data_IF_135050993506
#
_entry.id   IF_135050993506
#
_cell.length_a   1.000
_cell.length_b   1.000
_cell.length_c   1.000
_cell.angle_alpha   90.00
_cell.angle_beta   90.00
_cell.angle_gamma   90.00
#
_symmetry.space_group_name_H-M   'P 1'
#
loop_
_entity.id
_entity.type
_entity.pdbx_description
1 polymer ?
#
# COMPACT_ATOMS: atom_id res chain seq x y z
N UNK A 1 11.38 -24.64 -8.39
CA UNK A 1 10.58 -23.86 -8.81
C UNK A 1 9.68 -22.87 -7.81
N UNK A 2 9.99 -21.91 -8.31
CA UNK A 2 9.93 -21.01 -7.70
C UNK A 2 8.90 -20.75 -7.30
N UNK A 3 8.64 -20.05 -5.73
CA UNK A 3 7.28 -20.31 -4.98
C UNK A 3 6.71 -18.23 -5.01
N UNK A 4 7.42 -17.68 -5.85
CA UNK A 4 7.47 -16.25 -5.36
C UNK A 4 6.06 -16.02 -6.13
N UNK A 5 5.50 -16.63 -7.27
CA UNK A 5 4.04 -16.44 -7.84
C UNK A 5 3.30 -16.62 -7.03
N UNK A 6 3.27 -17.43 -6.25
CA UNK A 6 2.49 -17.69 -4.70
C UNK A 6 1.78 -16.59 -4.05
N UNK A 7 2.65 -16.05 -4.26
CA UNK A 7 3.48 -15.23 -2.78
C UNK A 7 2.03 -13.59 -3.48
N UNK A 8 1.51 -13.96 -4.60
CA UNK A 8 0.28 -12.64 -4.92
C UNK A 8 -0.47 -12.79 -3.49
N UNK A 9 -0.72 -11.37 -3.21
CA UNK A 9 -1.48 -10.94 -2.63
C UNK A 9 -2.76 -10.98 -3.03
N UNK A 10 -3.82 -11.55 -2.52
CA UNK A 10 -5.15 -11.35 -2.96
C UNK A 10 -6.10 -10.67 -2.80
N UNK A 11 -6.89 -9.83 -3.86
CA UNK A 11 -7.88 -9.04 -3.91
C UNK A 11 -8.75 -8.70 -2.81
N UNK A 12 -9.20 -9.78 -1.71
CA UNK A 12 -10.27 -9.52 -1.12
C UNK A 12 -9.01 -9.28 0.49
N UNK A 13 -7.57 -9.31 0.47
CA UNK A 13 -7.12 -8.92 1.54
C UNK A 13 -7.07 -7.50 1.80
N UNK A 14 -7.10 -7.25 2.99
CA UNK A 14 -7.21 -5.81 3.71
C UNK A 14 -5.81 -5.89 3.68
N UNK A 15 -5.87 -4.29 3.49
CA UNK A 15 -4.01 -3.76 4.15
C UNK A 15 -4.69 -2.01 4.80
N UNK A 16 -3.86 -2.23 5.94
CA UNK A 16 -3.79 -1.26 6.91
C UNK A 16 -2.76 -0.64 7.15
N UNK A 17 -2.79 0.53 7.31
CA UNK A 17 -1.22 1.35 7.65
C UNK A 17 -1.12 0.93 8.85
N UNK A 18 0.60 0.37 9.10
CA UNK A 18 1.24 0.32 10.20
C UNK A 18 0.28 1.55 11.53
N UNK A 19 0.12 1.16 12.76
CA UNK A 19 -0.44 2.27 13.34
C UNK A 19 0.11 2.91 14.36
N UNK A 20 2.10 2.19 14.71
CA UNK A 20 2.48 3.08 15.02
C UNK A 20 3.45 3.98 13.79
N UNK A 21 2.83 5.19 13.55
CA UNK A 21 2.96 5.80 12.39
C UNK A 21 3.00 7.00 12.41
N UNK A 22 3.80 7.85 11.90
CA UNK A 22 2.93 9.52 11.80
C UNK A 22 3.56 10.21 10.48
N UNK A 23 2.22 10.37 9.71
CA UNK A 23 2.44 10.81 8.47
C UNK A 23 2.07 12.51 8.22
N UNK A 24 2.92 12.99 6.86
CA UNK A 24 2.53 14.40 6.97
C UNK A 24 2.63 14.83 5.03
N UNK A 25 1.76 15.60 4.80
CA UNK A 25 1.76 15.58 3.36
C UNK A 25 2.72 16.83 3.15
N UNK A 26 3.46 16.72 2.14
CA UNK A 26 4.16 17.90 1.64
C UNK A 26 4.28 17.71 0.47
N UNK A 27 3.14 18.60 -0.35
CA UNK A 27 2.05 18.61 -1.68
C UNK A 27 1.78 17.85 -2.24
N UNK A 28 2.63 16.93 -2.79
CA UNK A 28 2.09 15.12 -3.69
C UNK A 28 2.85 14.46 -2.98
N UNK A 29 3.70 14.32 -2.18
CA UNK A 29 4.50 13.49 -1.16
C UNK A 29 3.70 13.12 -0.33
N UNK A 30 4.06 12.00 0.52
CA UNK A 30 3.58 11.86 1.66
C UNK A 30 4.98 11.63 2.80
N UNK A 31 4.92 12.08 3.62
CA UNK A 31 6.60 11.62 4.46
C UNK A 31 6.32 10.84 6.16
N UNK A 32 6.50 9.36 6.05
CA UNK A 32 6.36 8.73 7.01
C UNK A 32 6.94 8.54 7.97
N UNK A 33 6.60 8.90 8.85
CA UNK A 33 8.18 8.48 10.35
C UNK A 33 6.84 7.20 10.92
N UNK A 34 7.88 5.60 10.87
CA UNK A 34 7.88 4.69 11.45
C UNK A 34 8.74 5.05 13.18
N UNK A 35 7.72 5.21 14.15
CA UNK A 35 7.84 5.11 15.44
C UNK A 35 8.97 4.14 16.13
N UNK A 36 8.39 2.98 15.91
CA UNK A 36 9.68 2.10 16.52
C UNK A 36 10.83 2.04 15.83
N UNK A 37 10.89 1.91 14.21
CA UNK A 37 12.52 2.58 14.03
C UNK A 37 13.05 3.52 13.70
N UNK A 38 12.09 5.15 13.69
CA UNK A 38 12.61 6.25 13.73
C UNK A 38 13.09 6.39 12.18
N UNK A 39 12.63 6.01 11.51
CA UNK A 39 13.12 6.00 10.04
C UNK A 39 12.15 6.34 9.59
N UNK A 40 12.42 7.49 8.34
CA UNK A 40 11.33 8.16 7.04
C UNK A 40 11.39 7.57 6.39
N UNK A 41 9.87 8.02 5.65
CA UNK A 41 9.86 7.17 4.60
C UNK A 41 9.09 8.29 3.75
N UNK A 42 9.65 8.40 2.29
CA UNK A 42 9.35 9.32 1.77
C UNK A 42 8.42 8.64 0.36
N UNK A 43 7.07 9.12 0.14
CA UNK A 43 6.67 8.42 -0.80
C UNK A 43 5.76 9.77 -1.56
N UNK A 44 5.31 8.84 -2.97
CA UNK A 44 5.12 10.27 -4.10
C UNK A 44 4.20 9.64 -4.93
N UNK A 45 3.57 9.93 -5.92
CA UNK A 45 2.80 9.53 -6.94
C UNK A 45 2.21 8.19 -6.46
N UNK A 46 2.23 7.40 -6.82
CA UNK A 46 0.63 6.30 -6.92
C UNK A 46 1.13 5.42 -5.32
N UNK A 47 2.24 5.92 -5.09
CA UNK A 47 2.72 5.66 -3.60
C UNK A 47 1.85 6.23 -2.46
N UNK A 48 1.92 7.37 -2.85
CA UNK A 48 1.46 8.81 -2.04
C UNK A 48 -0.04 8.46 -1.97
N UNK A 49 -0.94 8.40 -3.32
CA UNK A 49 -2.18 8.00 -3.35
C UNK A 49 -2.79 6.38 -2.30
N UNK A 50 -1.98 5.17 -2.68
CA UNK A 50 -2.29 4.11 -1.89
C UNK A 50 -2.11 4.85 -0.73
N UNK A 51 -1.08 5.29 0.04
CA UNK A 51 -0.62 5.56 1.33
C UNK A 51 -2.26 6.32 2.18
N UNK A 52 -2.80 6.85 1.27
CA UNK A 52 -3.91 7.44 1.62
C UNK A 52 -5.01 6.64 2.20
N UNK A 53 -4.61 5.98 0.79
CA UNK A 53 -6.42 4.86 1.29
C UNK A 53 -6.04 3.68 2.50
N UNK A 54 -4.95 3.43 2.79
CA UNK A 54 -4.38 2.61 3.32
C UNK A 54 -4.67 2.69 4.76
N UNK A 55 -4.24 4.75 4.91
CA UNK A 55 -4.01 4.99 6.42
C UNK A 55 -6.11 4.62 6.64
N UNK A 56 -6.86 4.81 6.16
CA UNK A 56 -8.11 4.59 6.65
C UNK A 56 -8.59 2.99 6.53
N UNK A 57 -7.63 1.97 5.22
CA UNK A 57 -7.66 0.79 5.24
C UNK A 57 -8.69 0.62 4.42
N UNK A 58 -8.28 -0.59 3.02
CA UNK A 58 -9.04 -1.02 2.12
C UNK A 58 -8.36 -2.09 1.85
N UNK A 59 -9.07 -3.01 0.97
CA UNK A 59 -8.58 -4.14 0.23
C UNK A 59 -7.78 -4.09 -0.83
N UNK A 60 -6.80 -4.90 -1.03
CA UNK A 60 -6.25 -4.70 -2.62
C UNK A 60 -7.25 -4.78 -3.63
N UNK A 61 -8.37 -5.09 -4.16
CA UNK A 61 -9.50 -4.99 -5.57
C UNK A 61 -9.58 -3.32 -5.35
N UNK A 62 -10.41 -2.74 -3.69
CA UNK A 62 -10.26 -1.48 -3.93
C UNK A 62 -9.33 -0.45 -3.95
N UNK A 63 -8.10 -0.42 -3.71
CA UNK A 63 -6.69 0.10 -4.29
C UNK A 63 -6.34 0.17 -5.77
N UNK A 64 -6.33 -1.22 -6.40
CA UNK A 64 -6.95 -1.91 -7.88
C UNK A 64 -7.51 -0.72 -8.50
N UNK A 65 -8.84 -0.64 -7.82
CA UNK A 65 -9.91 -0.35 -8.58
C UNK A 65 -9.72 1.10 -8.50
N UNK A 66 -9.47 2.07 -7.35
CA UNK A 66 -9.30 3.51 -7.33
C UNK A 66 -8.28 4.10 -8.40
N UNK A 67 -6.83 2.87 -7.88
CA UNK A 67 -5.99 3.30 -9.11
C UNK A 67 -6.43 3.47 -9.98
N UNK A 68 -7.00 2.80 -11.11
CA UNK A 68 -7.01 2.45 -12.07
C UNK A 68 -8.78 3.63 -12.13
N UNK A 69 -9.30 4.74 -11.68
CA UNK A 69 -10.11 5.73 -11.63
C UNK A 69 -9.17 6.42 -12.17
N UNK A 70 -8.22 6.77 -11.10
CA UNK A 70 -7.22 8.07 -10.94
C UNK A 70 -6.62 7.99 -12.09
N UNK A 71 -5.83 7.46 -12.33
CA UNK A 71 -5.00 7.22 -13.53
C UNK A 71 -5.34 5.97 -14.29
N UNK A 72 -4.64 6.89 -15.97
CA UNK A 72 -4.74 5.58 -16.86
C UNK A 72 -3.78 4.54 -17.33
N UNK A 73 -4.40 3.74 -16.85
CA UNK A 73 -3.27 2.80 -16.47
C UNK A 73 -3.68 0.89 -16.89
N UNK A 74 -3.56 0.43 -17.29
CA UNK A 74 -4.11 -0.94 -17.95
C UNK A 74 -4.02 -2.18 -16.85
N UNK A 75 -5.00 -2.69 -16.89
CA UNK A 75 -5.47 -3.37 -15.34
C UNK A 75 -4.30 -4.52 -15.13
N UNK A 76 -3.96 -5.19 -16.04
CA UNK A 76 -2.93 -6.09 -15.60
C UNK A 76 -1.21 -5.43 -14.88
N UNK A 77 -1.15 -4.20 -15.70
CA UNK A 77 -0.27 -3.53 -15.16
C UNK A 77 -0.84 -3.34 -14.03
N UNK A 78 -2.02 -2.30 -13.32
CA UNK A 78 -1.92 -1.98 -12.78
C UNK A 78 -1.90 -2.95 -11.23
N UNK A 79 -2.49 -3.88 -11.58
CA UNK A 79 -2.24 -5.05 -10.43
C UNK A 79 -0.48 -5.18 -10.17
N UNK A 80 0.19 -5.67 -11.32
CA UNK A 80 1.39 -5.82 -11.02
C UNK A 80 2.00 -4.59 -10.43
N UNK A 81 2.08 -3.78 -10.72
CA UNK A 81 2.74 -2.48 -9.92
C UNK A 81 2.03 -2.58 -8.39
N UNK A 82 0.84 -2.57 -8.33
CA UNK A 82 0.20 -2.25 -7.07
C UNK A 82 1.08 -3.72 -6.53
N UNK A 83 1.07 -5.09 -6.50
CA UNK A 83 1.51 -6.02 -5.69
C UNK A 83 2.48 -5.57 -5.83
N UNK A 84 4.03 -4.96 -6.62
CA UNK A 84 5.16 -4.44 -6.00
C UNK A 84 5.34 -3.63 -4.98
N UNK A 85 4.56 -2.61 -5.41
CA UNK A 85 4.58 -1.27 -4.13
C UNK A 85 4.28 -1.63 -3.00
N UNK A 86 2.63 -2.83 -2.85
CA UNK A 86 2.20 -3.47 -1.13
C UNK A 86 3.22 -4.20 -0.70
N UNK A 87 4.13 -4.59 -1.53
CA UNK A 87 5.33 -5.79 -0.90
C UNK A 87 6.44 -5.03 -0.50
N UNK A 88 6.57 -3.79 -1.25
CA UNK A 88 7.52 -2.97 -0.74
C UNK A 88 7.40 -2.12 0.80
N UNK A 89 5.87 -1.36 0.82
CA UNK A 89 5.20 -0.70 1.95
C UNK A 89 5.50 -2.00 3.21
N UNK A 90 5.22 -3.25 2.74
CA UNK A 90 4.81 -4.23 4.05
C UNK A 90 6.63 -4.49 4.56
N UNK A 91 7.51 -4.68 3.59
CA UNK A 91 8.60 -5.15 3.97
C UNK A 91 9.59 -4.08 4.48
N UNK A 92 8.79 -2.78 4.29
CA UNK A 92 9.36 -1.73 5.29
C UNK A 92 8.22 -1.61 6.80
N UNK A 93 7.39 -2.14 7.25
CA UNK A 93 6.85 -2.53 8.29
C UNK A 93 5.72 -1.19 8.04
N UNK A 94 5.50 -0.42 6.45
CA UNK A 94 4.24 0.48 6.90
C UNK A 94 2.88 0.04 6.72
N UNK A 95 3.07 -1.22 6.21
CA UNK A 95 1.44 -1.76 6.25
C UNK A 95 1.45 -2.96 6.89
N UNK A 96 0.18 -3.17 7.24
CA UNK A 96 0.13 -4.77 7.12
C UNK A 96 -1.15 -5.56 6.71
N UNK A 97 -1.43 -6.62 6.30
CA UNK A 97 -2.11 -7.52 6.01
C UNK A 97 -2.98 -8.48 6.79
N UNK A 98 -4.20 -8.36 6.94
CA UNK A 98 -5.14 -8.72 7.33
C UNK A 98 -6.26 -9.41 6.44
N UNK A 99 -6.65 -10.53 6.56
CA UNK A 99 -7.77 -11.78 5.63
C UNK A 99 -9.06 -11.36 5.92
N UNK A 100 -9.21 -10.41 7.14
CA UNK A 100 -10.44 -9.73 7.98
C UNK A 100 -10.06 -8.37 7.80
N UNK A 101 -11.95 -7.50 8.12
CA UNK A 101 -11.35 -5.93 8.81
C UNK A 101 -10.79 -6.14 9.88
N UNK A 102 -10.10 -5.60 10.10
CA UNK A 102 -9.85 -4.87 11.25
C UNK A 102 -11.01 -4.04 12.65
N UNK A 103 -10.84 -4.86 14.03
CA UNK A 103 -12.15 -4.65 14.48
C UNK A 103 -11.77 -2.87 14.62
#
# INVERSE_FOLDING_TARGET
MSSDSSRTIPVDTHVQAFPRQISSEAGDEEVVLHLDTGQYHGLEGVGAFVWRLVREGATVGELESAIRREYEVEPDRCRDDLQTLLAELHERKLVEFHNEPPR
#
